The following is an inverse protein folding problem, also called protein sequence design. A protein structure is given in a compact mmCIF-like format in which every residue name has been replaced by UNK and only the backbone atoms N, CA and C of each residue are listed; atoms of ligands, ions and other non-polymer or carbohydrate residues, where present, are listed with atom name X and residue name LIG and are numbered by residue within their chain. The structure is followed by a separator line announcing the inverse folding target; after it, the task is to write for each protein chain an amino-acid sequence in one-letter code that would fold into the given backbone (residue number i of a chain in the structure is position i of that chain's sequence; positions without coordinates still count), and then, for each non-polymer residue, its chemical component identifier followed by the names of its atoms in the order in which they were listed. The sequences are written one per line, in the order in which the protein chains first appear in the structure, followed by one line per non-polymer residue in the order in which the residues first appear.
data_IF_034319808162
#
_entry.id   IF_034319808162
#
_cell.length_a   1.000
_cell.length_b   1.000
_cell.length_c   1.000
_cell.angle_alpha   90.00
_cell.angle_beta   90.00
_cell.angle_gamma   90.00
#
_symmetry.space_group_name_H-M   'P 1'
#
loop_
_entity.id
_entity.type
_entity.pdbx_description
1 polymer ?
#
# COMPACT_ATOMS: atom_id res chain seq x y z
N UNK A 1 8.96 14.91 12.81
CA UNK A 1 9.17 16.51 13.43
C UNK A 1 9.23 17.53 12.23
N UNK A 2 8.96 18.80 12.55
CA UNK A 2 9.00 19.98 11.84
C UNK A 2 10.84 20.26 11.58
N UNK A 3 11.25 20.15 10.61
CA UNK A 3 12.45 20.48 10.37
C UNK A 3 13.15 21.54 11.46
N UNK A 4 12.34 22.83 11.41
CA UNK A 4 13.14 23.96 11.76
C UNK A 4 12.42 23.79 13.31
N UNK A 5 10.93 23.56 13.83
CA UNK A 5 10.67 23.76 15.09
C UNK A 5 10.57 22.45 15.98
N UNK A 6 11.08 21.43 15.64
CA UNK A 6 10.74 19.81 16.65
C UNK A 6 9.11 19.63 16.85
N UNK A 7 8.22 20.33 16.21
CA UNK A 7 6.87 19.98 16.73
C UNK A 7 6.39 18.80 15.91
N UNK A 8 5.33 18.42 16.51
CA UNK A 8 4.94 17.00 15.67
C UNK A 8 4.41 17.13 14.14
N UNK A 9 4.34 16.43 13.50
CA UNK A 9 3.81 16.99 11.96
C UNK A 9 2.51 16.27 11.96
N UNK A 10 1.04 16.80 12.11
CA UNK A 10 -0.03 16.30 11.72
C UNK A 10 -0.69 16.33 10.07
N UNK A 11 -0.53 15.38 10.17
CA UNK A 11 -1.49 15.23 8.22
C UNK A 11 -3.47 15.75 8.56
N UNK A 12 -3.23 16.75 7.80
CA UNK A 12 -4.72 16.83 8.13
C UNK A 12 -5.00 16.96 6.45
N UNK A 13 -6.70 16.39 6.34
CA UNK A 13 -7.17 16.53 4.78
C UNK A 13 -7.63 17.78 4.93
N UNK A 14 -6.23 18.71 3.68
CA UNK A 14 -6.75 20.18 2.49
C UNK A 14 -6.38 20.46 1.17
N UNK A 15 -7.19 21.02 0.75
CA UNK A 15 -7.10 21.56 -0.12
C UNK A 15 -5.51 22.23 -0.62
N UNK A 16 -4.69 21.99 -1.12
CA UNK A 16 -3.23 22.11 -1.84
C UNK A 16 -2.96 22.91 -3.16
N UNK A 17 -2.26 23.57 -3.58
CA UNK A 17 -1.79 23.45 -5.06
C UNK A 17 -0.39 22.34 -4.66
N UNK A 18 -0.21 21.45 -6.01
CA UNK A 18 0.72 20.72 -5.66
C UNK A 18 1.50 20.78 -7.31
N UNK A 19 2.41 20.59 -7.31
CA UNK A 19 3.38 20.44 -8.64
C UNK A 19 3.66 19.42 -9.67
N UNK A 20 3.33 18.85 -10.32
CA UNK A 20 3.28 17.78 -11.11
C UNK A 20 4.48 16.86 -11.15
N UNK A 21 5.64 17.36 -10.20
CA UNK A 21 6.51 16.74 -10.44
C UNK A 21 7.50 15.34 -10.93
N UNK A 22 6.59 14.52 -10.34
CA UNK A 22 6.48 13.17 -10.40
C UNK A 22 6.03 13.09 -12.07
N UNK A 23 5.61 14.06 -13.48
CA UNK A 23 5.70 14.08 -14.50
C UNK A 23 7.21 13.86 -15.18
N UNK A 24 8.08 14.10 -14.13
CA UNK A 24 9.62 14.73 -14.66
C UNK A 24 9.74 13.46 -14.31
N UNK A 25 9.94 12.38 -13.38
CA UNK A 25 10.44 11.32 -12.70
C UNK A 25 11.43 10.79 -13.52
N UNK A 26 11.41 10.39 -15.20
CA UNK A 26 11.56 9.54 -15.49
C UNK A 26 13.21 10.52 -16.29
N UNK A 27 13.18 11.75 -16.64
CA UNK A 27 14.07 12.77 -16.99
C UNK A 27 14.88 12.52 -15.56
N UNK A 28 14.34 13.38 -14.67
CA UNK A 28 15.35 13.38 -13.19
C UNK A 28 16.19 12.70 -12.88
N UNK A 29 15.50 11.35 -13.31
CA UNK A 29 16.73 9.64 -13.35
C UNK A 29 17.55 9.62 -14.13
N UNK A 30 17.20 10.19 -15.44
CA UNK A 30 18.14 9.65 -16.70
C UNK A 30 19.20 10.49 -16.41
N UNK A 31 18.77 12.16 -16.66
CA UNK A 31 19.59 13.22 -16.69
C UNK A 31 20.73 13.47 -15.37
N UNK A 32 20.29 12.47 -14.11
CA UNK A 32 21.79 12.46 -13.38
C UNK A 32 22.82 11.75 -13.39
N UNK A 33 23.12 10.99 -14.37
CA UNK A 33 24.02 10.42 -15.24
C UNK A 33 24.82 11.33 -15.70
N UNK A 34 24.32 12.80 -16.68
CA UNK A 34 25.33 13.10 -17.17
C UNK A 34 25.64 14.40 -15.97
N UNK A 35 25.10 14.65 -14.98
CA UNK A 35 25.86 15.59 -14.34
C UNK A 35 27.59 15.11 -13.32
N UNK A 36 27.94 16.56 -13.44
CA UNK A 36 29.33 16.05 -12.60
C UNK A 36 29.16 16.47 -11.00
N UNK A 37 28.24 15.70 -10.36
CA UNK A 37 28.22 15.02 -8.68
C UNK A 37 28.88 14.40 -8.22
N UNK A 38 28.80 14.11 -7.28
CA UNK A 38 29.22 13.00 -6.29
C UNK A 38 28.62 11.54 -6.82
N UNK A 39 28.67 10.62 -6.54
CA UNK A 39 27.85 9.06 -6.69
C UNK A 39 26.86 9.27 -5.42
N UNK A 40 27.31 9.48 -4.19
CA UNK A 40 26.84 10.16 -2.76
C UNK A 40 25.13 10.45 -3.04
N UNK A 41 25.79 11.69 -4.13
CA UNK A 41 24.50 12.97 -4.12
C UNK A 41 23.28 11.80 -5.05
N UNK A 42 23.93 11.49 -6.45
CA UNK A 42 23.20 10.85 -7.15
C UNK A 42 22.69 9.76 -6.62
N UNK A 43 22.97 8.91 -5.97
CA UNK A 43 22.43 7.20 -5.44
C UNK A 43 21.43 7.93 -3.96
N UNK A 44 21.77 9.48 -3.94
CA UNK A 44 20.51 9.96 -2.79
C UNK A 44 19.46 10.02 -3.66
N UNK A 45 19.69 11.03 -4.81
CA UNK A 45 18.52 11.14 -5.70
C UNK A 45 18.04 9.96 -6.12
N UNK A 46 18.68 9.08 -6.51
CA UNK A 46 17.94 7.67 -7.32
C UNK A 46 17.38 7.52 -6.24
N UNK A 47 17.59 6.82 -4.96
CA UNK A 47 16.69 6.85 -4.19
C UNK A 47 15.51 7.22 -3.46
N UNK A 48 15.47 8.39 -3.49
CA UNK A 48 14.30 9.42 -3.23
C UNK A 48 13.24 8.97 -4.43
N UNK A 49 14.05 9.04 -5.61
CA UNK A 49 12.77 9.27 -7.18
C UNK A 49 12.68 7.34 -6.66
N UNK A 50 13.08 6.59 -6.31
CA UNK A 50 12.65 5.28 -6.04
C UNK A 50 11.90 4.52 -7.09
N UNK A 51 12.33 4.75 -8.28
CA UNK A 51 11.68 4.56 -9.88
C UNK A 51 11.47 2.83 -9.39
N UNK A 52 10.27 2.39 -9.55
CA UNK A 52 10.08 1.27 -9.25
C UNK A 52 9.25 0.23 -10.64
N UNK A 53 9.58 -0.82 -11.26
CA UNK A 53 8.75 -1.67 -12.19
C UNK A 53 8.17 -2.52 -11.77
N UNK A 54 7.21 -2.60 -12.36
CA UNK A 54 6.14 -3.77 -11.68
C UNK A 54 5.05 -4.01 -12.41
N UNK A 55 3.98 -4.52 -12.15
CA UNK A 55 2.76 -5.19 -12.57
C UNK A 55 1.31 -4.48 -11.75
N UNK A 56 0.70 -4.06 -11.91
CA UNK A 56 -0.60 -4.00 -12.29
C UNK A 56 -1.97 -5.52 -12.53
N UNK A 57 -2.46 -5.76 -11.41
CA UNK A 57 -2.61 -7.34 -11.13
C UNK A 57 -4.58 -6.96 -10.53
N UNK A 58 -5.05 -7.26 -11.44
CA UNK A 58 -6.81 -7.24 -11.11
C UNK A 58 -7.82 -8.65 -10.51
N UNK A 59 -7.79 -8.41 -9.21
CA UNK A 59 -8.25 -9.17 -8.38
C UNK A 59 -9.91 -9.47 -8.11
N UNK A 60 -10.75 -10.42 -8.42
CA UNK A 60 -11.75 -10.14 -8.24
C UNK A 60 -12.31 -11.18 -6.87
N UNK A 61 -13.46 -10.22 -6.25
CA UNK A 61 -13.74 -10.71 -4.95
C UNK A 61 -14.87 -11.72 -5.18
N UNK A 62 -14.83 -13.00 -4.99
CA UNK A 62 -15.55 -14.04 -4.66
C UNK A 62 -17.26 -13.91 -4.38
N UNK A 63 -17.89 -14.35 -5.37
CA UNK A 63 -19.28 -14.16 -5.36
C UNK A 63 -19.77 -12.73 -5.40
N UNK A 64 -19.31 -11.73 -6.14
CA UNK A 64 -19.33 -10.51 -6.38
C UNK A 64 -18.90 -10.08 -7.53
N UNK A 65 -19.25 -8.96 -8.15
CA UNK A 65 -19.41 -8.46 -9.39
C UNK A 65 -17.94 -7.24 -9.00
N UNK A 66 -17.14 -7.45 -8.29
CA UNK A 66 -16.72 -6.15 -7.48
C UNK A 66 -14.87 -7.03 -7.47
N UNK A 67 -13.83 -5.55 -8.16
CA UNK A 67 -12.37 -6.37 -8.29
C UNK A 67 -11.92 -5.03 -7.61
N UNK A 68 -10.88 -5.20 -7.27
CA UNK A 68 -9.54 -4.39 -6.59
C UNK A 68 -8.41 -4.48 -7.35
N UNK A 69 -7.06 -3.46 -7.50
CA UNK A 69 -5.94 -3.71 -8.43
C UNK A 69 -5.17 -3.94 -7.75
N UNK A 70 -4.05 -4.63 -7.43
CA UNK A 70 -2.93 -4.69 -6.59
C UNK A 70 -1.80 -4.59 -7.50
N UNK A 71 -0.90 -3.05 -7.07
CA UNK A 71 0.87 -3.06 -7.72
C UNK A 71 2.03 -3.74 -7.22
N UNK A 72 2.39 -4.52 -7.70
CA UNK A 72 3.37 -5.74 -7.00
C UNK A 72 4.73 -5.46 -8.34
N UNK A 73 5.78 -4.99 -8.03
CA UNK A 73 6.91 -4.80 -7.95
C UNK A 73 7.78 -6.81 -8.41
N UNK A 74 7.02 -7.90 -8.08
CA UNK A 74 7.84 -9.01 -8.43
C UNK A 74 6.04 -10.21 -8.71
N UNK A 75 5.58 -9.99 -10.23
CA UNK A 75 4.51 -10.52 -10.72
C UNK A 75 4.53 -11.75 -10.64
N UNK A 76 5.82 -12.07 -10.29
CA UNK A 76 6.59 -13.65 -10.58
C UNK A 76 6.02 -14.37 -9.22
N UNK A 77 6.00 -13.36 -8.76
CA UNK A 77 5.31 -14.26 -7.28
C UNK A 77 3.98 -14.37 -7.28
N UNK A 78 3.24 -14.01 -8.29
CA UNK A 78 1.56 -14.30 -7.95
C UNK A 78 0.66 -15.71 -7.41
N UNK A 79 1.53 -16.64 -7.99
CA UNK A 79 1.52 -17.85 -8.04
C UNK A 79 1.65 -18.35 -5.95
N UNK A 80 2.06 -18.06 -5.63
CA UNK A 80 2.48 -18.00 -3.43
C UNK A 80 1.93 -17.21 -2.88
N UNK A 81 1.08 -16.05 -3.76
CA UNK A 81 -0.04 -15.15 -2.96
C UNK A 81 -0.78 -16.06 -2.15
N UNK A 82 -0.63 -15.59 -0.68
CA UNK A 82 -1.82 -16.29 -0.10
C UNK A 82 -3.25 -15.99 0.81
N UNK A 83 -3.22 -14.78 0.57
CA UNK A 83 -3.76 -13.39 1.07
C UNK A 83 -3.74 -12.16 0.94
N UNK A 84 -4.94 -11.25 0.83
CA UNK A 84 -4.59 -9.59 0.24
C UNK A 84 -5.39 -8.75 1.56
N UNK A 85 -4.34 -7.86 1.05
CA UNK A 85 -4.85 -6.56 2.35
C UNK A 85 -5.03 -5.82 1.55
N UNK A 86 -5.97 -4.98 2.24
CA UNK A 86 -6.93 -3.83 1.75
C UNK A 86 -6.29 -2.44 2.64
N UNK A 87 -6.51 -1.04 2.58
CA UNK A 87 -6.00 -0.15 3.47
C UNK A 87 -7.50 0.24 3.88
N UNK A 88 -7.52 -0.04 5.61
CA UNK A 88 -8.95 0.39 6.22
C UNK A 88 -9.94 1.30 5.50
N UNK A 89 -9.19 2.25 4.80
CA UNK A 89 -9.94 3.33 4.42
C UNK A 89 -10.64 3.21 2.60
N UNK A 90 -9.85 1.85 2.47
CA UNK A 90 -10.44 1.34 1.02
C UNK A 90 -11.67 1.25 1.10
N UNK A 91 -12.49 2.04 -0.24
CA UNK A 91 -14.06 1.82 -0.60
C UNK A 91 -14.27 0.57 -0.40
N UNK A 92 -13.87 -0.33 -0.89
CA UNK A 92 -14.43 -1.59 -1.23
C UNK A 92 -14.57 -2.27 -0.08
N UNK A 93 -14.08 -1.64 1.55
CA UNK A 93 -13.81 -2.27 2.64
C UNK A 93 -15.25 -2.79 3.16
N UNK A 94 -15.99 -1.59 2.80
CA UNK A 94 -17.14 -1.63 3.20
C UNK A 94 -18.57 -2.59 2.76
N UNK A 95 -18.08 -2.62 1.48
CA UNK A 95 -18.90 -3.37 0.68
C UNK A 95 -18.63 -4.81 0.40
N UNK A 96 -17.20 -5.09 0.88
CA UNK A 96 -17.07 -6.72 1.07
C UNK A 96 -17.66 -7.23 2.49
N UNK A 97 -17.03 -6.46 3.39
CA UNK A 97 -17.32 -6.68 4.88
C UNK A 97 -18.65 -7.56 4.57
N UNK A 98 -18.39 -9.13 5.57
CA UNK A 98 -19.18 -9.98 6.20
C UNK A 98 -20.23 -9.18 7.36
N UNK A 99 -21.38 -9.52 7.69
CA UNK A 99 -22.52 -9.52 8.74
C UNK A 99 -21.43 -9.22 9.90
N UNK A 100 -20.96 -10.86 10.06
CA UNK A 100 -20.16 -11.19 11.41
C UNK A 100 -18.85 -10.48 11.48
N UNK A 101 -18.29 -9.88 10.74
CA UNK A 101 -16.93 -8.78 10.53
C UNK A 101 -17.43 -7.78 10.65
N UNK A 102 -18.44 -7.38 10.67
CA UNK A 102 -18.96 -5.94 10.26
C UNK A 102 -18.35 -5.36 11.47
N UNK A 103 -18.87 -5.34 12.72
CA UNK A 103 -18.46 -4.46 13.82
C UNK A 103 -16.84 -4.58 14.51
N UNK A 104 -16.24 -6.16 14.42
CA UNK A 104 -14.89 -6.06 13.98
C UNK A 104 -13.67 -4.78 12.77
N UNK A 105 -14.49 -4.77 11.64
CA UNK A 105 -13.98 -3.96 10.30
C UNK A 105 -14.31 -2.75 11.36
N UNK A 106 -15.26 -2.31 11.59
CA UNK A 106 -15.33 -0.78 12.01
C UNK A 106 -14.86 -0.13 13.23
N UNK A 107 -14.59 -1.17 14.27
CA UNK A 107 -13.26 -1.28 15.18
C UNK A 107 -12.04 -0.96 14.82
N UNK A 108 -11.63 -1.75 13.93
CA UNK A 108 -10.60 -1.44 13.10
C UNK A 108 -10.03 -0.16 12.43
N UNK A 109 -11.21 0.06 11.69
CA UNK A 109 -11.27 1.36 11.02
C UNK A 109 -11.40 2.59 11.86
N UNK A 110 -12.06 3.01 12.67
CA UNK A 110 -11.75 3.69 13.22
C UNK A 110 -10.64 3.66 14.06
N UNK A 111 -10.17 2.75 14.97
CA UNK A 111 -8.62 2.63 15.84
C UNK A 111 -7.40 3.06 14.53
N UNK A 112 -7.37 2.97 13.42
CA UNK A 112 -6.26 2.85 12.30
C UNK A 112 -6.68 4.41 11.80
N UNK A 113 -7.56 4.92 12.18
CA UNK A 113 -8.00 6.98 11.56
C UNK A 113 -7.38 7.39 12.67
N UNK A 114 -7.57 6.90 13.90
CA UNK A 114 -6.56 7.75 14.78
C UNK A 114 -5.18 8.19 15.10
N UNK A 115 -3.99 7.14 13.88
CA UNK A 115 -2.89 6.52 13.75
C UNK A 115 -2.73 7.72 12.22
N UNK A 116 -1.51 8.28 12.36
CA UNK A 116 -1.24 8.82 11.62
C UNK A 116 -0.12 8.02 10.45
N UNK A 117 -0.33 8.26 9.63
CA UNK A 117 0.45 7.81 8.36
C UNK A 117 1.41 6.93 8.78
N UNK A 118 2.48 7.91 9.29
CA UNK A 118 3.64 7.63 9.61
C UNK A 118 3.71 6.79 11.29
N UNK A 119 3.02 6.71 11.99
CA UNK A 119 2.61 6.21 12.75
C UNK A 119 2.60 4.21 12.11
N UNK A 120 1.67 4.25 11.39
CA UNK A 120 1.58 3.37 10.05
C UNK A 120 2.85 2.46 9.50
N UNK A 121 3.51 3.40 9.22
CA UNK A 121 4.91 2.95 8.71
C UNK A 121 5.38 2.35 9.48
N UNK A 122 6.93 2.28 9.38
CA UNK A 122 7.78 1.56 10.31
C UNK A 122 8.24 2.31 11.24
N UNK A 123 7.13 2.85 12.14
CA UNK A 123 7.71 2.64 13.49
C UNK A 123 6.57 1.48 14.49
N UNK A 124 5.28 0.88 13.36
CA UNK A 124 4.34 -0.12 13.70
C UNK A 124 5.52 -1.16 14.14
N UNK A 125 6.02 -1.69 15.33
CA UNK A 125 6.85 -2.92 15.58
C UNK A 125 5.45 -4.23 15.66
N UNK A 126 4.41 -4.13 15.22
CA UNK A 126 3.88 -5.22 15.60
C UNK A 126 2.44 -4.81 14.53
N UNK A 127 2.36 -5.91 13.31
CA UNK A 127 1.63 -6.25 12.16
C UNK A 127 -0.16 -6.32 13.14
N UNK A 128 -0.65 -5.97 12.53
CA UNK A 128 -2.29 -5.67 13.31
C UNK A 128 -3.11 -5.85 11.78
N UNK A 129 -4.43 -6.70 11.80
CA UNK A 129 -5.50 -6.86 10.86
C UNK A 129 -6.57 -7.66 11.52
N UNK A 130 -7.60 -7.48 10.65
CA UNK A 130 -9.02 -7.83 10.70
C UNK A 130 -9.09 -8.38 9.57
N UNK A 131 -9.77 -9.65 9.43
CA UNK A 131 -10.18 -10.38 8.49
C UNK A 131 -11.89 -9.79 8.13
N UNK A 132 -12.38 -9.35 6.83
CA UNK A 132 -13.42 -9.32 6.33
C UNK A 132 -14.43 -9.92 6.36
N UNK A 133 -14.26 -11.08 6.14
CA UNK A 133 -15.08 -12.02 5.66
C UNK A 133 -15.38 -12.54 4.16
N UNK A 134 -14.41 -11.65 3.54
CA UNK A 134 -14.58 -12.35 1.90
C UNK A 134 -13.30 -12.65 1.52
N UNK A 135 -13.10 -13.22 -0.13
CA UNK A 135 -12.14 -13.78 0.03
C UNK A 135 -12.18 -13.17 -1.65
N UNK A 136 -10.71 -12.92 -2.13
CA UNK A 136 -10.55 -12.85 -3.52
C UNK A 136 -9.95 -13.92 -4.17
N UNK A 137 -10.50 -13.85 -5.35
CA UNK A 137 -9.81 -15.19 -6.39
C UNK A 137 -8.21 -14.63 -6.73
N UNK A 138 -7.79 -15.65 -6.57
CA UNK A 138 -6.09 -15.04 -7.27
C UNK A 138 -6.35 -15.51 -9.37
N UNK A 139 -6.06 -14.78 -9.97
CA UNK A 139 -6.17 -14.71 -11.28
C UNK A 139 -5.61 -16.03 -12.58
N UNK A 140 -4.58 -16.11 -11.68
CA UNK A 140 -3.33 -17.16 -12.12
C UNK A 140 -3.75 -18.51 -11.87
N UNK A 141 -4.07 -18.83 -10.70
CA UNK A 141 -4.64 -19.92 -10.07
C UNK A 141 -6.06 -20.57 -9.66
N UNK A 142 -6.45 -19.19 -10.20
CA UNK A 142 -7.86 -19.59 -9.50
C UNK A 142 -8.09 -20.14 -7.78
N UNK A 143 -7.03 -19.89 -6.90
CA UNK A 143 -7.52 -20.42 -5.44
C UNK A 143 -8.31 -19.17 -4.92
N UNK A 144 -8.96 -19.23 -3.66
CA UNK A 144 -9.61 -18.45 -2.41
C UNK A 144 -8.71 -18.01 -2.01
N UNK A 145 -8.48 -16.55 -1.69
CA UNK A 145 -7.60 -16.14 -0.85
C UNK A 145 -8.30 -14.93 0.29
N UNK A 146 -8.51 -14.83 1.51
CA UNK A 146 -8.56 -14.40 2.49
C UNK A 146 -8.42 -12.70 2.04
N UNK A 147 -9.40 -11.71 2.34
CA UNK A 147 -9.02 -10.52 2.21
C UNK A 147 -9.39 -9.92 3.51
N UNK A 148 -7.83 -9.25 4.12
CA UNK A 148 -7.79 -8.90 5.44
C UNK A 148 -7.68 -6.82 5.18
N UNK A 149 -7.69 -6.17 6.25
CA UNK A 149 -7.03 -5.07 6.28
C UNK A 149 -6.06 -4.79 7.31
N UNK A 150 -5.57 -3.53 7.20
CA UNK A 150 -3.77 -3.73 8.21
C UNK A 150 -3.90 -2.44 7.72
N UNK A 151 -3.45 -1.60 9.30
CA UNK A 151 -3.19 -0.15 9.10
C UNK A 151 -1.98 -0.03 8.36
N UNK A 152 -0.82 -1.19 8.03
CA UNK A 152 0.28 -0.79 7.33
C UNK A 152 0.35 -0.81 5.82
N UNK A 153 -1.16 -0.97 5.30
CA UNK A 153 -1.64 -0.88 3.98
C UNK A 153 -1.72 0.51 3.88
N UNK A 154 -1.61 1.31 3.04
CA UNK A 154 -2.27 3.15 2.94
C UNK A 154 -2.67 3.29 1.37
N UNK A 155 -3.85 3.77 1.64
CA UNK A 155 -4.72 3.99 0.65
C UNK A 155 -4.16 4.74 0.03
N UNK A 156 -3.16 6.10 0.11
CA UNK A 156 -2.92 7.23 -0.24
C UNK A 156 -1.47 6.52 -1.28
N UNK A 157 -1.12 5.39 -1.08
CA UNK A 157 0.02 4.88 -1.63
C UNK A 157 -0.37 3.26 -2.82
N UNK A 158 0.71 3.59 -4.06
CA UNK A 158 0.00 2.89 -4.69
C UNK A 158 -1.19 2.60 -5.53
N UNK A 159 -2.24 1.44 -5.22
CA UNK A 159 -3.56 1.21 -5.54
C UNK A 159 -4.66 0.87 -3.95
N UNK A 160 -3.52 1.14 -3.04
CA UNK A 160 -4.29 0.76 -1.53
C UNK A 160 -4.99 -0.71 -1.44
N UNK A 161 -3.72 -1.33 -1.97
CA UNK A 161 -4.31 -2.91 -1.77
C UNK A 161 -2.75 -3.83 -2.23
N UNK A 162 -2.68 -4.31 -1.42
CA UNK A 162 -1.48 -5.46 -1.61
C UNK A 162 -2.14 -7.20 -1.52
N UNK A 163 -1.04 -8.09 -2.35
CA UNK A 163 -0.64 -9.25 -2.25
C UNK A 163 -0.02 -9.66 -1.19
N UNK A 164 0.18 -10.46 -0.71
CA UNK A 164 1.08 -11.45 0.38
C UNK A 164 1.06 -12.67 0.06
N UNK A 165 2.48 -12.48 -0.03
CA UNK A 165 3.76 -13.88 -0.65
C UNK A 165 4.51 -13.94 0.58
N UNK A 166 4.23 -14.66 1.74
CA UNK A 166 4.78 -14.95 3.22
C UNK A 166 6.30 -15.64 2.56
N UNK A 167 6.18 -16.68 1.74
CA UNK A 167 7.22 -17.29 1.19
C UNK A 167 8.70 -16.46 0.52
N UNK A 168 8.35 -15.42 -0.01
CA UNK A 168 9.33 -14.71 -0.67
C UNK A 168 9.14 -13.09 0.07
N UNK A 169 8.46 -12.52 0.75
CA UNK A 169 8.35 -11.35 1.41
C UNK A 169 8.22 -11.35 2.92
N UNK A 170 9.04 -10.85 3.46
CA UNK A 170 9.48 -10.61 4.57
C UNK A 170 8.35 -10.20 5.82
N UNK A 171 8.07 -8.88 5.05
CA UNK A 171 6.78 -8.50 5.76
C UNK A 171 5.64 -9.19 5.06
N UNK A 172 5.23 -10.24 4.88
CA UNK A 172 4.47 -10.97 4.72
C UNK A 172 4.44 -11.76 5.61
N UNK A 173 5.54 -12.48 6.00
CA UNK A 173 5.87 -13.54 7.05
C UNK A 173 5.12 -13.45 8.48
#
# INVERSE_FOLDING_TARGET
TSERGGYPVVRKPMRQWMLKITAYAERLLNDLDELDWSESIKDMQRNWIGKSTGANVTFKVKGTDKEFTVFTTRPDTLFGATFTVLAPEHELVDAITSSEQAEAVADYKHQASLKSDLVRTDLAKEKTGVWTGAYAINPVNGKEMPIWIADYVLASYGTGAVMAVPAHDQRDW
#
